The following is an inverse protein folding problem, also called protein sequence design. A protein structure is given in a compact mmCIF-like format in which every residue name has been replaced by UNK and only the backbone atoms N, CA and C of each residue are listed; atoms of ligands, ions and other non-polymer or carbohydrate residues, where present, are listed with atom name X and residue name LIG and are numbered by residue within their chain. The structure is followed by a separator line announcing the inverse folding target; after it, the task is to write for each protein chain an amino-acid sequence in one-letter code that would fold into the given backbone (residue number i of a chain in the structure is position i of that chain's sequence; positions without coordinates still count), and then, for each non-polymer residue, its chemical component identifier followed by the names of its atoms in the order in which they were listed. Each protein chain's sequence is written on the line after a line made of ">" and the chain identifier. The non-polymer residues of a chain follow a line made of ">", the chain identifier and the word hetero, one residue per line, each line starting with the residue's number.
data_IF_640182735384
#
_entry.id   IF_640182735384
#
_cell.length_a   1.000
_cell.length_b   1.000
_cell.length_c   1.000
_cell.angle_alpha   90.00
_cell.angle_beta   90.00
_cell.angle_gamma   90.00
#
_symmetry.space_group_name_H-M   'P 1'
#
loop_
_entity.id
_entity.type
_entity.pdbx_description
1 polymer ?
#
# COMPACT_ATOMS: atom_id res chain seq x y z
N UNK A 1 -14.17 -12.14 -17.70
CA UNK A 1 -14.61 -11.23 -16.72
C UNK A 1 -14.82 -9.89 -17.38
N UNK A 2 -15.49 -8.84 -17.43
CA UNK A 2 -15.57 -7.53 -18.94
C UNK A 2 -14.51 -6.23 -18.33
N UNK A 3 -13.78 -6.27 -19.13
CA UNK A 3 -12.63 -4.75 -18.87
C UNK A 3 -12.91 -4.09 -17.95
N UNK A 4 -14.24 -3.72 -17.95
CA UNK A 4 -14.47 -2.51 -17.17
C UNK A 4 -15.20 -2.95 -15.80
N UNK A 5 -14.99 -4.29 -15.06
CA UNK A 5 -15.37 -4.92 -14.14
C UNK A 5 -14.05 -4.91 -13.26
N UNK A 6 -12.97 -5.02 -13.85
CA UNK A 6 -11.41 -5.76 -13.64
C UNK A 6 -11.04 -4.11 -13.09
N UNK A 7 -10.91 -3.31 -14.20
CA UNK A 7 -10.86 -1.96 -13.57
C UNK A 7 -11.78 -1.31 -12.18
N UNK A 8 -13.34 -1.39 -11.94
CA UNK A 8 -13.59 -0.99 -10.73
C UNK A 8 -13.07 -1.59 -9.78
N UNK A 9 -12.72 -3.25 -9.70
CA UNK A 9 -11.88 -3.94 -8.72
C UNK A 9 -10.68 -3.41 -8.38
N UNK A 10 -9.53 -3.06 -9.41
CA UNK A 10 -8.37 -2.14 -9.34
C UNK A 10 -8.47 -0.84 -8.68
N UNK A 11 -9.70 -0.65 -9.01
CA UNK A 11 -10.38 1.04 -8.09
C UNK A 11 -10.44 1.05 -6.67
N UNK A 12 -11.21 0.26 -6.63
CA UNK A 12 -11.90 -0.70 -5.11
C UNK A 12 -10.83 -0.90 -4.44
N UNK A 13 -9.93 -1.71 -4.93
CA UNK A 13 -8.61 -2.35 -4.03
C UNK A 13 -8.06 -0.86 -3.23
N UNK A 14 -7.33 -0.01 -4.02
CA UNK A 14 -6.35 1.00 -3.89
C UNK A 14 -7.19 1.88 -2.90
N UNK A 15 -8.55 2.60 -3.20
CA UNK A 15 -9.37 3.34 -2.43
C UNK A 15 -10.14 2.83 -1.31
N UNK A 16 -10.92 1.91 -1.66
CA UNK A 16 -11.40 1.00 -0.76
C UNK A 16 -11.53 0.18 0.04
N UNK A 17 -10.06 -0.21 0.77
CA UNK A 17 -9.78 -0.79 1.73
C UNK A 17 -10.16 -0.67 2.60
N UNK A 18 -10.05 -1.82 3.88
CA UNK A 18 -10.02 -1.33 5.08
C UNK A 18 -8.36 -1.68 5.62
N UNK A 19 -8.19 -0.28 6.74
CA UNK A 19 -7.14 -0.64 7.29
C UNK A 19 -6.53 -1.06 8.15
N UNK A 20 -5.84 -2.36 8.38
CA UNK A 20 -5.43 -3.45 9.69
C UNK A 20 -4.01 -2.54 10.47
N UNK A 21 -4.24 -1.91 11.59
CA UNK A 21 -2.66 -1.46 12.35
C UNK A 21 -2.91 -2.67 13.07
N UNK A 22 -1.78 -3.65 13.00
CA UNK A 22 -1.33 -4.50 14.09
C UNK A 22 0.24 -4.78 14.57
N UNK A 23 0.81 -4.05 15.27
CA UNK A 23 2.32 -4.31 14.98
C UNK A 23 2.63 -5.33 16.06
N UNK A 24 1.79 -6.58 16.38
CA UNK A 24 1.73 -7.78 17.01
C UNK A 24 2.17 -8.33 16.19
N UNK A 25 2.22 -8.48 14.35
CA UNK A 25 2.51 -9.18 13.45
C UNK A 25 4.22 -9.17 12.71
N UNK A 26 4.40 -8.30 13.82
CA UNK A 26 5.94 -7.75 13.24
C UNK A 26 6.48 -9.57 13.45
N UNK A 27 7.29 -9.63 12.30
CA UNK A 27 8.33 -10.77 12.47
C UNK A 27 9.18 -10.83 13.57
N UNK A 28 9.29 -9.81 14.17
CA UNK A 28 10.64 -9.86 15.41
C UNK A 28 9.24 -9.95 16.76
N UNK A 29 7.64 -9.84 16.44
CA UNK A 29 6.94 -10.45 17.65
C UNK A 29 6.75 -12.14 18.36
N UNK A 30 7.41 -11.97 19.12
CA UNK A 30 7.26 -13.37 20.08
C UNK A 30 5.74 -14.19 19.95
N UNK A 31 5.33 -15.47 19.97
CA UNK A 31 3.71 -15.74 20.09
C UNK A 31 3.67 -15.64 21.48
N UNK A 32 2.53 -14.72 21.55
CA UNK A 32 1.20 -14.20 22.11
C UNK A 32 0.13 -14.91 22.82
N UNK A 33 -0.40 -15.04 23.62
CA UNK A 33 -1.95 -15.41 24.35
C UNK A 33 -2.91 -14.61 23.86
N UNK A 34 -3.86 -14.85 22.46
CA UNK A 34 -4.71 -13.88 23.11
C UNK A 34 -5.09 -12.74 21.74
N UNK A 35 -4.84 -13.25 20.81
CA UNK A 35 -4.54 -12.47 19.40
C UNK A 35 -5.57 -13.32 18.38
N UNK A 36 -5.69 -12.51 17.53
CA UNK A 36 -7.23 -13.35 16.54
C UNK A 36 -6.25 -13.73 15.55
N UNK A 37 -6.85 -14.45 14.94
CA UNK A 37 -5.89 -15.61 13.81
C UNK A 37 -6.70 -14.58 12.60
N UNK A 38 -5.64 -15.15 11.41
CA UNK A 38 -6.10 -14.62 10.04
C UNK A 38 -7.66 -14.61 9.70
N UNK A 39 -7.83 -15.96 9.96
CA UNK A 39 -9.56 -16.55 9.68
C UNK A 39 -10.61 -15.63 10.55
N UNK A 40 -10.32 -14.80 11.82
CA UNK A 40 -10.79 -14.10 12.39
C UNK A 40 -10.60 -12.61 11.85
N UNK A 41 -9.75 -12.10 11.79
CA UNK A 41 -9.45 -10.92 11.24
C UNK A 41 -9.57 -10.53 10.03
N UNK A 42 -9.87 -11.71 9.03
CA UNK A 42 -9.71 -10.76 7.26
C UNK A 42 -10.93 -11.60 6.69
N UNK A 43 -11.83 -10.61 6.31
CA UNK A 43 -13.07 -11.16 6.11
C UNK A 43 -12.81 -11.44 4.40
N UNK A 44 -13.85 -12.46 3.87
CA UNK A 44 -13.66 -13.05 2.42
C UNK A 44 -14.13 -11.60 1.94
N UNK A 45 -13.51 -11.56 0.62
CA UNK A 45 -14.08 -10.19 -0.66
C UNK A 45 -14.06 -9.04 -0.18
N UNK A 46 -13.25 -8.69 1.06
CA UNK A 46 -12.44 -7.63 1.41
C UNK A 46 -11.03 -6.90 1.27
N UNK A 47 -11.00 -5.81 0.72
CA UNK A 47 -9.57 -5.72 0.66
C UNK A 47 -9.45 -5.03 1.79
N UNK A 48 -7.71 -5.31 2.28
CA UNK A 48 -7.26 -4.68 3.31
C UNK A 48 -5.43 -4.33 3.30
N UNK A 49 -5.39 -3.01 3.71
CA UNK A 49 -3.83 -2.13 4.02
C UNK A 49 -3.61 -2.77 5.27
N UNK A 50 -2.38 -3.57 5.27
CA UNK A 50 -2.08 -3.49 6.44
C UNK A 50 -0.40 -3.03 6.93
N UNK A 51 -0.85 -2.41 8.38
CA UNK A 51 0.04 -1.26 8.66
C UNK A 51 0.38 -1.10 9.86
N UNK A 52 1.53 -1.18 10.39
CA UNK A 52 2.59 -1.14 11.43
C UNK A 52 3.48 0.60 11.42
N UNK A 53 2.94 0.95 12.31
CA UNK A 53 3.54 2.63 12.14
C UNK A 53 3.26 3.17 11.08
N UNK A 54 4.20 3.17 9.76
CA UNK A 54 3.98 4.54 8.48
C UNK A 54 4.02 3.38 7.56
N UNK A 55 4.26 2.37 7.39
CA UNK A 55 4.27 1.84 6.42
C UNK A 55 4.88 -0.40 6.62
N UNK A 56 3.65 -1.21 5.79
CA UNK A 56 4.22 -2.25 6.33
C UNK A 56 3.64 -3.46 5.21
N UNK A 57 4.28 -4.72 4.76
CA UNK A 57 4.07 -5.54 3.82
C UNK A 57 4.40 -6.87 4.65
N UNK A 58 3.76 -8.11 3.94
CA UNK A 58 3.32 -9.53 4.30
C UNK A 58 5.04 -9.52 3.98
N UNK A 59 5.94 -10.67 4.66
CA UNK A 59 7.04 -11.09 4.48
C UNK A 59 6.96 -12.09 3.52
N UNK A 60 7.92 -11.88 2.62
CA UNK A 60 7.95 -13.13 1.15
C UNK A 60 9.20 -14.35 1.48
N UNK A 61 9.77 -14.45 2.64
CA UNK A 61 9.99 -15.34 3.49
C UNK A 61 9.39 -15.99 4.43
N UNK A 62 10.13 -17.06 4.57
CA UNK A 62 9.41 -18.30 5.48
C UNK A 62 9.79 -17.92 6.95
N UNK A 63 9.15 -17.14 7.64
CA UNK A 63 9.49 -16.74 8.97
C UNK A 63 9.78 -18.03 10.04
N UNK A 64 10.35 -17.86 11.15
CA UNK A 64 10.63 -18.96 12.16
C UNK A 64 9.30 -19.06 12.86
N UNK A 65 9.12 -20.88 13.19
CA UNK A 65 8.18 -20.68 14.42
C UNK A 65 7.55 -20.00 15.43
N UNK A 66 6.35 -19.89 15.64
CA UNK A 66 6.26 -18.94 16.39
C UNK A 66 6.73 -17.45 16.81
N UNK A 67 7.01 -16.60 15.22
CA UNK A 67 7.23 -15.28 15.41
C UNK A 67 5.62 -14.88 15.18
N UNK A 68 5.84 -13.85 14.91
CA UNK A 68 4.45 -12.88 14.22
C UNK A 68 3.25 -13.07 15.48
N UNK A 69 3.58 -13.05 16.50
CA UNK A 69 2.64 -13.24 17.72
C UNK A 69 1.18 -14.35 17.12
N UNK A 70 1.66 -15.41 16.53
CA UNK A 70 1.37 -16.57 16.03
C UNK A 70 1.92 -18.19 16.27
N UNK A 71 0.88 -18.86 16.21
CA UNK A 71 1.27 -20.45 16.56
C UNK A 71 1.94 -21.09 15.16
N UNK A 72 1.15 -20.21 14.46
CA UNK A 72 1.44 -20.97 12.56
C UNK A 72 1.86 -19.53 11.81
N UNK A 73 2.77 -19.21 11.92
CA UNK A 73 3.18 -17.64 11.24
C UNK A 73 2.89 -17.51 9.40
N UNK A 74 2.79 -16.74 9.30
CA UNK A 74 2.25 -16.66 7.16
C UNK A 74 2.75 -15.60 6.72
N UNK A 75 3.19 -16.24 5.32
CA UNK A 75 4.04 -15.35 4.69
C UNK A 75 3.51 -15.27 3.14
N UNK A 76 4.07 -14.35 2.30
CA UNK A 76 3.76 -14.42 0.76
C UNK A 76 4.24 -15.10 0.00
N UNK A 77 3.61 -16.11 -0.37
CA UNK A 77 4.67 -17.16 -1.18
C UNK A 77 4.93 -16.32 -2.94
N UNK A 78 6.16 -15.93 -3.20
CA UNK A 78 5.99 -15.20 -4.18
C UNK A 78 7.01 -13.90 -4.05
N UNK A 79 6.59 -13.22 -5.01
CA UNK A 79 7.35 -11.93 -5.11
C UNK A 79 5.80 -11.36 -5.69
N UNK A 80 6.41 -9.61 -5.01
CA UNK A 80 5.16 -8.46 -5.07
C UNK A 80 4.88 -7.95 -6.61
N UNK A 81 3.59 -7.84 -7.03
CA UNK A 81 3.29 -7.37 -8.18
C UNK A 81 4.03 -6.17 -8.78
N UNK A 82 4.34 -5.67 -9.68
CA UNK A 82 4.20 -4.44 -10.04
C UNK A 82 3.10 -3.39 -10.03
N UNK A 83 3.32 -1.97 -9.97
CA UNK A 83 1.43 -1.30 -10.16
C UNK A 83 1.01 -1.38 -11.39
N UNK A 84 1.82 -1.65 -12.02
CA UNK A 84 1.04 -2.43 -13.51
C UNK A 84 0.92 -3.67 -13.97
N UNK A 85 1.18 -4.70 -13.25
CA UNK A 85 0.48 -6.32 -13.31
C UNK A 85 -0.63 -6.17 -12.16
N UNK A 86 -1.44 -5.18 -12.00
CA UNK A 86 -2.93 -5.05 -11.47
C UNK A 86 -3.31 -5.66 -10.61
N UNK A 87 -4.49 -6.76 -10.24
CA UNK A 87 -4.40 -7.77 -9.24
C UNK A 87 -3.52 -8.93 -9.53
N UNK A 88 -2.95 -9.60 -8.65
CA UNK A 88 -2.89 -10.93 -8.89
C UNK A 88 -3.01 -12.29 -7.84
N UNK A 89 -3.62 -12.89 -8.41
CA UNK A 89 -3.87 -14.32 -7.42
C UNK A 89 -2.54 -14.58 -7.03
N UNK A 90 -2.26 -14.54 -5.66
CA UNK A 90 -0.64 -15.51 -5.05
C UNK A 90 -1.55 -16.36 -3.94
N UNK A 91 -0.27 -17.00 -2.87
CA UNK A 91 -0.75 -18.18 -2.24
C UNK A 91 -0.21 -17.08 -0.31
N UNK A 92 -0.80 -17.50 0.82
CA UNK A 92 0.00 -17.10 1.76
C UNK A 92 0.47 -18.72 2.00
N UNK A 93 1.26 -18.74 2.65
CA UNK A 93 1.81 -20.32 3.01
C UNK A 93 1.98 -19.97 4.83
N UNK A 94 1.40 -20.89 5.68
CA UNK A 94 1.68 -20.99 6.87
C UNK A 94 2.54 -22.05 7.55
N UNK A 95 3.48 -21.49 7.94
CA UNK A 95 4.10 -22.09 8.77
C UNK A 95 3.77 -23.09 10.07
N UNK A 96 3.99 -24.46 9.85
CA UNK A 96 3.02 -25.53 10.81
C UNK A 96 4.43 -25.93 12.08
N UNK A 97 5.58 -25.73 11.94
CA UNK A 97 6.47 -25.89 12.58
C UNK A 97 7.19 -27.08 11.70
N UNK A 98 6.69 -28.11 10.99
CA UNK A 98 7.20 -29.27 10.76
C UNK A 98 7.38 -28.89 8.86
N UNK A 99 6.64 -28.14 8.27
CA UNK A 99 6.79 -27.54 6.62
C UNK A 99 6.31 -26.13 7.10
N UNK A 100 7.14 -25.57 6.34
CA UNK A 100 7.22 -24.04 5.96
C UNK A 100 5.80 -23.43 5.32
N UNK A 101 5.49 -24.17 4.53
CA UNK A 101 4.19 -24.22 3.68
C UNK A 101 3.16 -25.53 3.81
N UNK A 102 3.10 -25.90 5.53
CA UNK A 102 2.37 -26.89 5.78
C UNK A 102 0.61 -26.76 5.33
N UNK A 103 0.16 -25.48 5.68
CA UNK A 103 -0.72 -24.88 5.32
C UNK A 103 -1.14 -23.94 4.33
N UNK A 104 -2.19 -23.63 3.95
CA UNK A 104 -2.17 -22.32 2.92
C UNK A 104 -3.22 -21.88 2.81
N UNK A 105 -3.48 -20.19 2.31
CA UNK A 105 -4.54 -19.43 1.91
C UNK A 105 -4.63 -18.83 0.12
N UNK A 106 -5.15 -18.87 -0.18
CA UNK A 106 -5.31 -17.98 -1.79
C UNK A 106 -5.73 -16.73 -1.41
N UNK A 107 -4.71 -15.90 -1.65
CA UNK A 107 -4.72 -14.12 -1.61
C UNK A 107 -4.52 -13.12 -2.65
N UNK A 108 -5.93 -12.53 -3.22
CA UNK A 108 -5.23 -11.50 -4.45
C UNK A 108 -4.32 -10.43 -3.91
N UNK A 109 -3.36 -9.26 -4.28
CA UNK A 109 -2.75 -8.82 -4.24
C UNK A 109 -2.93 -8.05 -5.33
N UNK A 110 -2.41 -6.83 -4.83
CA UNK A 110 -2.69 -5.59 -5.39
C UNK A 110 -1.25 -5.01 -5.14
N UNK A 111 -0.66 -4.17 -5.99
CA UNK A 111 0.72 -2.84 -5.54
C UNK A 111 -0.09 -1.64 -6.00
N UNK A 112 -0.48 -0.92 -4.92
CA UNK A 112 -1.03 0.89 -4.72
C UNK A 112 0.34 1.32 -4.99
N UNK A 113 0.44 2.85 -5.24
CA UNK A 113 1.63 3.63 -5.04
C UNK A 113 1.44 3.70 -3.40
N UNK A 114 2.65 3.40 -2.75
CA UNK A 114 2.92 3.35 -1.52
C UNK A 114 2.41 2.54 -0.79
N UNK A 115 1.36 1.29 -0.80
CA UNK A 115 1.44 0.35 0.07
C UNK A 115 0.76 -0.96 -0.96
N UNK A 116 1.01 -2.34 -0.37
CA UNK A 116 0.35 -2.94 -0.78
C UNK A 116 -1.03 -3.28 -0.49
N UNK A 117 -2.13 -3.99 -0.93
CA UNK A 117 -3.44 -4.46 -0.45
C UNK A 117 -3.61 -5.78 -0.86
N UNK A 118 -4.54 -6.28 -0.07
CA UNK A 118 -4.76 -7.90 0.01
C UNK A 118 -6.31 -8.31 -0.09
N UNK A 119 -6.50 -9.51 -0.66
CA UNK A 119 -8.09 -9.58 -0.43
C UNK A 119 -7.90 -10.89 0.24
N UNK A 120 -7.85 -11.55 1.29
CA UNK A 120 -7.92 -12.93 1.70
C UNK A 120 -9.21 -14.36 1.28
N UNK A 121 -8.80 -15.05 0.25
CA UNK A 121 -9.87 -16.24 0.65
C UNK A 121 -8.83 -17.39 0.66
N UNK A 122 -10.19 -18.08 1.53
CA UNK A 122 -9.73 -19.96 2.48
C UNK A 122 -9.08 -19.65 2.65
N UNK A 123 -8.98 -18.75 3.94
CA UNK A 123 -7.93 -18.73 5.46
C UNK A 123 -8.38 -19.63 5.97
N UNK A 124 -7.32 -20.64 5.83
CA UNK A 124 -7.33 -22.00 7.59
C UNK A 124 -8.29 -21.58 8.20
N UNK A 125 -8.63 -22.67 9.19
CA UNK A 125 -9.43 -22.63 10.52
C UNK A 125 -8.87 -21.96 11.76
N UNK A 126 -9.41 -20.87 12.59
CA UNK A 126 -8.95 -20.48 13.70
C UNK A 126 -8.19 -21.24 14.82
N UNK A 127 -8.16 -22.87 14.85
CA UNK A 127 -7.77 -23.39 15.46
C UNK A 127 -6.30 -23.85 14.95
N UNK A 128 -5.89 -23.32 14.31
CA UNK A 128 -4.18 -23.13 13.51
C UNK A 128 -3.75 -22.28 14.29
N UNK A 129 -4.31 -21.16 15.01
CA UNK A 129 -3.36 -20.19 15.43
C UNK A 129 -2.68 -19.10 14.45
N UNK A 130 -3.11 -19.13 12.39
CA UNK A 130 -2.41 -18.84 12.40
C UNK A 130 -2.88 -17.26 11.75
N UNK A 131 -1.12 -16.54 11.68
CA UNK A 131 -1.43 -14.92 11.51
C UNK A 131 -0.45 -14.31 10.14
N UNK A 132 -0.62 -13.78 9.30
CA UNK A 132 0.35 -12.96 8.52
C UNK A 132 1.69 -12.13 8.97
N UNK A 133 2.95 -12.46 8.95
CA UNK A 133 3.90 -11.58 9.25
C UNK A 133 3.76 -10.38 8.91
N UNK A 134 4.60 -9.52 9.11
CA UNK A 134 4.75 -7.73 8.59
C UNK A 134 6.12 -7.64 8.83
N UNK A 135 6.42 -7.03 8.34
CA UNK A 135 8.01 -6.22 8.43
C UNK A 135 7.94 -4.73 7.87
N UNK A 136 8.75 -3.65 8.00
CA UNK A 136 8.53 -2.17 7.84
C UNK A 136 9.02 -2.33 6.59
N UNK A 137 7.85 -2.15 5.44
CA UNK A 137 8.34 -1.94 3.92
C UNK A 137 9.05 -0.46 3.46
N UNK A 138 10.52 -0.91 4.16
CA UNK A 138 11.35 0.18 3.44
C UNK A 138 11.22 0.67 1.89
N UNK A 139 11.27 0.20 0.55
CA UNK A 139 10.64 0.24 -0.72
C UNK A 139 9.97 1.09 -0.85
N UNK A 140 9.00 1.09 0.24
CA UNK A 140 7.24 2.20 0.34
C UNK A 140 7.43 3.28 0.63
N UNK A 141 8.80 3.46 1.58
CA UNK A 141 9.34 4.74 2.07
C UNK A 141 9.39 6.01 0.91
N UNK A 142 10.22 5.04 -0.16
CA UNK A 142 9.94 5.62 -1.07
C UNK A 142 9.10 6.36 -2.44
N UNK A 143 7.72 6.02 -2.22
CA UNK A 143 6.15 6.43 -3.08
C UNK A 143 6.60 8.17 -3.62
N UNK A 144 7.78 8.88 -2.30
CA UNK A 144 8.17 10.24 -2.08
C UNK A 144 8.91 10.20 -3.96
N UNK A 145 9.95 9.17 -4.05
CA UNK A 145 10.53 9.20 -4.96
C UNK A 145 9.69 9.44 -6.57
N UNK A 146 8.76 9.13 -6.25
CA UNK A 146 7.81 9.34 -7.64
C UNK A 146 7.03 10.74 -7.58
N UNK A 147 6.67 11.24 -6.67
CA UNK A 147 6.42 13.14 -6.61
C UNK A 147 7.56 13.70 -5.05
N UNK A 148 8.45 14.82 -5.40
CA UNK A 148 8.88 15.71 -4.62
C UNK A 148 7.77 16.46 -3.73
N UNK A 149 7.95 16.59 -2.78
CA UNK A 149 7.01 17.23 -1.61
C UNK A 149 7.93 18.92 -0.99
N UNK A 150 6.62 19.90 -1.51
CA UNK A 150 7.27 20.98 -0.20
C UNK A 150 5.97 21.56 0.60
N UNK A 151 6.21 21.67 1.73
CA UNK A 151 5.23 22.28 2.65
C UNK A 151 5.21 23.57 3.03
N UNK A 152 4.22 24.04 3.19
CA UNK A 152 3.79 25.67 3.22
C UNK A 152 3.76 26.08 1.85
N UNK A 153 3.14 25.42 0.56
CA UNK A 153 3.52 26.20 -0.74
C UNK A 153 2.40 25.27 -1.43
N UNK A 154 2.05 26.13 -2.34
CA UNK A 154 0.68 24.95 -3.74
C UNK A 154 0.81 26.13 -4.66
N UNK A 155 0.41 25.59 -5.65
CA UNK A 155 0.46 26.08 -6.60
C UNK A 155 -0.95 26.43 -7.17
N UNK A 156 -1.02 27.76 -7.95
CA UNK A 156 -2.17 28.40 -7.87
C UNK A 156 -2.32 28.63 -9.37
N UNK A 157 -4.08 28.63 -9.62
CA UNK A 157 -4.60 28.97 -10.72
C UNK A 157 -4.54 27.86 -11.86
N UNK A 158 -4.10 26.27 -11.27
CA UNK A 158 -3.97 25.35 -12.26
C UNK A 158 -4.45 24.08 -11.72
N UNK A 159 -5.56 24.22 -10.83
CA UNK A 159 -6.29 23.40 -10.50
C UNK A 159 -7.37 23.01 -11.67
N UNK A 160 -7.06 21.63 -11.49
CA UNK A 160 -8.33 20.91 -12.91
C UNK A 160 -9.57 19.70 -11.88
N UNK A 161 -9.09 19.70 -10.46
CA UNK A 161 -10.08 18.50 -10.03
C UNK A 161 -9.69 18.72 -8.59
N UNK A 162 -10.82 18.67 -7.94
CA UNK A 162 -10.30 18.78 -6.25
C UNK A 162 -11.37 18.08 -5.33
N UNK A 163 -11.09 17.18 -4.65
CA UNK A 163 -11.59 16.21 -3.47
C UNK A 163 -11.71 16.45 -2.26
N UNK A 164 -12.02 16.35 -1.57
CA UNK A 164 -12.53 16.67 0.02
C UNK A 164 -12.19 15.54 1.23
N UNK A 165 -11.78 15.87 2.46
CA UNK A 165 -11.58 15.04 3.47
C UNK A 165 -10.68 13.47 2.99
N UNK A 166 -10.32 13.50 2.24
CA UNK A 166 -8.88 12.64 1.88
C UNK A 166 -8.21 12.26 3.50
N UNK A 167 -8.02 11.12 3.75
CA UNK A 167 -7.73 10.54 4.89
C UNK A 167 -6.00 10.88 4.98
N UNK A 168 -5.17 10.73 3.43
CA UNK A 168 -4.35 10.34 3.17
C UNK A 168 -3.65 10.76 1.98
N UNK A 169 -2.40 11.48 2.20
CA UNK A 169 -1.95 12.05 0.42
C UNK A 169 -1.76 11.32 -0.64
N UNK A 170 -1.83 9.78 0.07
CA UNK A 170 -1.31 9.33 -0.85
C UNK A 170 -2.50 8.68 -2.05
N UNK A 171 -3.63 8.88 -1.74
CA UNK A 171 -5.01 8.74 -1.55
C UNK A 171 -4.80 10.13 -2.85
N UNK A 172 -4.51 11.03 -2.71
CA UNK A 172 -4.23 12.24 -3.74
C UNK A 172 -3.22 12.01 -4.87
N UNK A 173 -2.17 11.24 -4.82
CA UNK A 173 -1.19 10.87 -5.12
C UNK A 173 -1.92 9.86 -6.18
N UNK A 174 -2.67 8.72 -5.87
CA UNK A 174 -3.79 7.51 -6.65
C UNK A 174 -3.90 8.17 -7.84
N UNK A 175 -5.03 9.62 -7.12
CA UNK A 175 -5.99 10.23 -8.17
C UNK A 175 -4.79 11.17 -9.58
N UNK A 176 -4.12 11.59 -8.93
CA UNK A 176 -3.48 12.13 -10.17
C UNK A 176 -2.99 11.21 -10.59
N UNK A 177 -2.28 10.27 -10.28
CA UNK A 177 -1.38 9.14 -11.34
C UNK A 177 -2.47 8.32 -12.29
N UNK A 178 -3.72 7.85 -11.91
CA UNK A 178 -4.53 7.44 -12.62
C UNK A 178 -4.98 8.98 -13.78
N UNK A 179 -5.10 9.67 -13.17
CA UNK A 179 -5.54 10.35 -14.18
C UNK A 179 -4.05 10.47 -15.60
N UNK A 180 -3.29 10.11 -15.07
CA UNK A 180 -2.07 9.99 -16.43
C UNK A 180 -1.12 11.93 -16.43
N UNK A 181 -1.25 11.82 -17.79
CA UNK A 181 -0.31 12.94 -18.14
C UNK A 181 -1.58 14.46 -17.91
N UNK A 182 -2.93 13.77 -17.43
CA UNK A 182 -3.74 15.23 -17.13
C UNK A 182 -3.48 15.83 -16.00
N UNK A 183 -2.61 14.91 -14.96
CA UNK A 183 -2.29 15.65 -13.89
C UNK A 183 -0.61 15.43 -13.60
N UNK A 184 0.14 17.09 -13.18
CA UNK A 184 1.42 16.72 -13.10
C UNK A 184 1.51 17.23 -12.24
N UNK A 185 0.58 17.92 -10.75
CA UNK A 185 1.42 18.05 -9.99
C UNK A 185 -0.01 17.85 -8.85
N UNK A 186 -0.01 18.43 -7.63
CA UNK A 186 -0.82 18.38 -6.35
C UNK A 186 -0.91 18.93 -5.40
N UNK A 187 -1.57 19.71 -5.19
CA UNK A 187 -1.82 20.60 -3.38
C UNK A 187 -2.84 19.85 -2.90
N UNK A 188 -2.28 18.84 -1.52
CA UNK A 188 -2.63 18.78 -0.72
C UNK A 188 -2.79 19.62 1.08
N UNK A 189 -4.22 19.74 1.64
CA UNK A 189 -4.37 20.59 2.74
C UNK A 189 -3.93 19.75 3.84
N UNK A 190 -3.20 19.94 4.36
CA UNK A 190 -3.13 19.42 5.63
C UNK A 190 -4.19 19.40 6.85
N UNK A 191 -4.36 20.18 6.78
CA UNK A 191 -4.99 20.70 7.63
C UNK A 191 -6.84 20.19 7.80
N UNK A 192 -6.98 19.73 6.51
CA UNK A 192 -8.83 19.34 6.36
C UNK A 192 -8.56 18.25 5.74
N UNK A 193 -7.35 18.25 4.40
CA UNK A 193 -7.28 16.80 3.65
C UNK A 193 -8.03 17.07 2.32
N UNK A 194 -8.27 18.38 1.89
CA UNK A 194 -8.62 18.93 0.50
C UNK A 194 -7.68 18.68 -0.39
N UNK A 195 -7.86 17.57 -1.37
CA UNK A 195 -6.75 17.27 -2.89
C UNK A 195 -6.81 18.34 -3.61
N UNK A 196 -5.83 18.89 -4.34
CA UNK A 196 -5.93 19.82 -5.75
C UNK A 196 -4.86 18.59 -6.47
N UNK A 197 -5.82 18.32 -7.60
CA UNK A 197 -4.82 17.99 -8.68
C UNK A 197 -4.47 19.14 -9.74
N UNK A 198 -3.71 19.21 -10.23
CA UNK A 198 -2.96 20.28 -10.92
C UNK A 198 -2.70 19.66 -12.53
N UNK A 199 -3.11 20.52 -13.28
CA UNK A 199 -3.12 20.05 -14.87
C UNK A 199 -0.98 20.64 -15.41
N UNK A 200 -0.40 21.45 -14.37
CA UNK A 200 0.76 22.02 -14.96
C UNK A 200 1.47 21.84 -13.12
N UNK A 201 2.71 21.95 -13.45
CA UNK A 201 3.90 21.64 -12.50
C UNK A 201 4.69 23.10 -12.14
N UNK A 202 5.54 23.40 -10.68
CA UNK A 202 6.11 24.31 -10.48
C UNK A 202 7.27 24.61 -11.57
N UNK A 203 7.77 23.54 -12.34
CA UNK A 203 8.59 24.11 -13.21
C UNK A 203 8.14 24.83 -14.36
N UNK A 204 6.80 24.70 -14.42
CA UNK A 204 6.30 25.05 -16.04
C UNK A 204 5.86 26.04 -15.48
N UNK A 205 5.08 26.44 -14.28
CA UNK A 205 5.08 27.84 -13.82
C UNK A 205 5.36 28.49 -12.29
N UNK A 206 6.54 28.86 -12.09
CA UNK A 206 7.17 28.76 -11.07
C UNK A 206 6.77 30.39 -10.34
N UNK A 207 5.93 30.93 -10.95
CA UNK A 207 5.43 32.27 -10.75
C UNK A 207 4.39 32.48 -10.24
N UNK A 208 3.71 31.44 -10.05
CA UNK A 208 2.53 30.74 -9.80
C UNK A 208 2.65 30.24 -8.25
N UNK A 209 3.32 29.98 -7.57
CA UNK A 209 3.69 28.98 -6.30
C UNK A 209 3.43 30.18 -5.38
N UNK A 210 2.59 29.83 -4.70
CA UNK A 210 2.06 30.80 -3.19
C UNK A 210 2.72 30.42 -2.15
N UNK A 211 2.58 31.09 -1.05
CA UNK A 211 2.61 30.72 0.12
C UNK A 211 1.65 30.29 0.73
N UNK A 212 1.53 29.41 1.20
CA UNK A 212 0.41 28.38 2.18
C UNK A 212 0.54 27.62 3.12
N UNK A 213 0.31 28.16 4.16
CA UNK A 213 1.07 27.53 5.82
C UNK A 213 0.45 26.15 5.63
N UNK A 214 -0.73 25.58 5.48
CA UNK A 214 -1.26 24.45 5.44
C UNK A 214 -1.07 23.56 4.25
N UNK A 215 -0.75 23.83 3.22
CA UNK A 215 -0.66 23.04 1.76
C UNK A 215 0.81 22.40 1.84
N UNK A 216 0.79 21.38 1.00
CA UNK A 216 1.93 20.76 0.75
C UNK A 216 1.73 20.40 -0.98
N UNK A 217 2.75 20.96 -1.31
CA UNK A 217 2.84 20.82 -2.81
C UNK A 217 3.61 19.87 -3.52
N UNK A 218 3.03 18.65 -4.25
CA UNK A 218 3.87 17.95 -4.80
C UNK A 218 3.96 17.74 -6.00
N UNK A 219 5.14 17.60 -6.70
CA UNK A 219 5.30 17.53 -8.11
C UNK A 219 5.69 16.06 -8.52
N UNK A 220 5.63 15.44 -9.61
CA UNK A 220 6.49 14.36 -10.49
C UNK A 220 7.55 14.57 -10.17
N UNK A 221 8.30 13.61 -9.93
CA UNK A 221 10.02 13.52 -10.28
C UNK A 221 9.79 12.01 -11.31
N UNK A 222 10.70 12.01 -12.58
CA UNK A 222 11.17 11.22 -13.52
C UNK A 222 11.89 9.80 -12.09
N UNK A 223 11.63 8.62 -11.95
CA UNK A 223 11.91 7.70 -11.47
C UNK A 223 12.92 7.20 -12.04
N UNK A 224 14.79 7.48 -11.43
CA UNK A 224 16.05 7.10 -12.21
C UNK A 224 15.52 6.03 -11.95
N UNK A 225 15.50 5.58 -13.43
CA UNK A 225 15.37 3.89 -13.88
C UNK A 225 17.09 3.16 -13.06
N UNK A 226 16.96 2.59 -11.59
CA UNK A 226 17.83 1.91 -10.64
C UNK A 226 18.49 0.72 -12.01
N UNK A 227 19.44 1.36 -12.74
CA UNK A 227 19.49 0.16 -13.57
C UNK A 227 20.74 -0.83 -12.39
N UNK A 228 19.82 -1.82 -12.10
CA UNK A 228 20.71 -3.16 -11.08
C UNK A 228 21.62 -3.46 -12.20
N UNK A 229 23.32 -2.82 -11.95
CA UNK A 229 24.28 -3.10 -12.12
C UNK A 229 24.36 -4.49 -11.69
N UNK A 230 23.78 -6.08 -12.13
CA UNK A 230 24.47 -7.07 -11.86
C UNK A 230 25.92 -7.18 -12.65
N UNK A 231 26.78 -6.58 -11.51
CA UNK A 231 28.28 -6.82 -11.47
C UNK A 231 28.00 -8.69 -11.25
N UNK A 232 28.58 -9.10 -12.49
CA UNK A 232 28.98 -10.96 -13.06
C UNK A 232 30.24 -11.28 -12.00
#
# INVERSE_FOLDING_TARGET
>A
MSRCQERNEVYSACLQNTLREDHSRSVEYDVGSGHPSDRETFIRRRWYRIQNKKAARIVTSCPAPGSCGAKAPGWLNGQYPSLEAGIKEMEICYNTGADCCGRNATVYVRQCYGYPVFMFDNVPEKSLGNRVCIELDAEIIYPEAMFQSTHGQCLSNHVMHSENNMADVFICIQHCLHSGEKCKSINFMDNNGTCHLNNASEADYPKHKIVEAYCTYFQRIAVASAEVKVSN
#
